data_IF_454251216933
#
_entry.id   IF_454251216933
#
_cell.length_a   1.000
_cell.length_b   1.000
_cell.length_c   1.000
_cell.angle_alpha   90.00
_cell.angle_beta   90.00
_cell.angle_gamma   90.00
#
_symmetry.space_group_name_H-M   'P 1'
#
loop_
_entity.id
_entity.type
_entity.pdbx_description
1 polymer ?
#
# COMPACT_ATOMS: atom_id res chain seq x y z
N UNK A 1 11.27 -9.52 -8.47
CA UNK A 1 9.85 -8.68 -7.97
C UNK A 1 11.26 -7.45 -7.45
N UNK A 2 10.49 -5.92 -6.99
CA UNK A 2 11.60 -5.60 -6.20
C UNK A 2 10.51 -4.87 -5.14
N UNK A 3 11.63 -4.87 -4.01
CA UNK A 3 10.96 -4.54 -2.78
C UNK A 3 11.53 -3.15 -2.65
N UNK A 4 10.58 -2.63 -2.07
CA UNK A 4 10.86 -1.36 -1.32
C UNK A 4 10.59 -0.78 -0.13
N UNK A 5 11.30 -0.59 0.94
CA UNK A 5 10.42 0.11 2.33
C UNK A 5 10.18 1.14 2.20
N UNK A 6 9.25 1.69 2.65
CA UNK A 6 8.71 2.78 3.40
C UNK A 6 7.97 3.24 4.83
N UNK A 7 9.51 3.58 4.62
CA UNK A 7 9.82 3.92 6.62
C UNK A 7 8.96 5.31 7.19
N UNK A 8 8.23 6.32 6.11
CA UNK A 8 8.03 7.59 6.33
C UNK A 8 6.82 7.28 5.85
N UNK A 9 5.52 7.09 6.47
CA UNK A 9 3.92 7.42 5.77
C UNK A 9 3.47 8.87 5.76
N UNK A 10 4.38 9.60 6.43
CA UNK A 10 4.35 11.25 6.30
C UNK A 10 5.13 12.24 6.74
N UNK A 11 5.91 12.69 5.32
CA UNK A 11 5.74 13.19 4.06
C UNK A 11 6.24 11.80 3.55
N UNK A 12 5.39 11.18 2.24
CA UNK A 12 5.78 10.25 1.41
C UNK A 12 6.42 11.05 0.90
N UNK A 13 7.91 10.01 0.17
CA UNK A 13 8.61 10.25 -1.24
C UNK A 13 7.81 10.36 -2.63
N UNK A 14 7.74 11.77 -2.54
CA UNK A 14 6.47 11.55 -4.29
C UNK A 14 7.43 11.29 -5.41
N UNK A 15 8.73 11.93 -5.26
CA UNK A 15 9.82 11.34 -6.48
C UNK A 15 9.94 9.93 -6.56
N UNK A 16 9.92 9.13 -5.38
CA UNK A 16 10.04 7.65 -5.48
C UNK A 16 9.18 7.25 -5.73
N UNK A 17 7.73 7.22 -5.40
CA UNK A 17 6.71 6.75 -5.95
C UNK A 17 6.36 6.63 -7.22
N UNK A 18 6.24 8.27 -7.62
CA UNK A 18 6.65 8.35 -9.19
C UNK A 18 7.54 6.84 -9.98
N UNK A 19 8.80 7.09 -9.61
CA UNK A 19 9.64 6.14 -9.91
C UNK A 19 9.44 4.81 -10.22
N UNK A 20 8.66 4.03 -9.16
CA UNK A 20 8.20 2.82 -9.05
C UNK A 20 7.02 2.67 -9.57
N UNK A 21 6.14 3.52 -9.90
CA UNK A 21 4.99 3.88 -10.94
C UNK A 21 4.83 3.56 -11.98
N UNK A 22 6.27 4.57 -13.10
CA UNK A 22 6.82 4.82 -14.32
C UNK A 22 6.91 3.15 -14.61
N UNK A 23 8.08 2.23 -13.57
CA UNK A 23 8.62 1.01 -13.89
C UNK A 23 7.93 0.07 -13.80
N UNK A 24 6.42 -0.06 -12.84
CA UNK A 24 5.67 -0.99 -12.34
C UNK A 24 4.60 -1.19 -12.90
N UNK A 25 3.96 -1.89 -13.69
CA UNK A 25 2.15 -2.02 -14.04
C UNK A 25 1.53 -2.62 -13.04
N UNK A 26 2.18 -3.55 -12.24
CA UNK A 26 1.88 -4.29 -10.89
C UNK A 26 2.50 -4.18 -9.71
N UNK A 27 1.27 -3.31 -8.70
CA UNK A 27 2.14 -2.72 -7.15
C UNK A 27 1.09 -3.92 -6.22
N UNK A 28 1.97 -4.43 -5.62
CA UNK A 28 1.75 -4.60 -4.04
C UNK A 28 1.89 -3.63 -3.35
N UNK A 29 0.90 -3.11 -2.29
CA UNK A 29 1.25 -2.29 -1.36
C UNK A 29 0.92 -3.42 0.23
N UNK A 30 1.72 -3.51 0.98
CA UNK A 30 1.37 -4.49 2.94
C UNK A 30 1.71 -3.68 3.41
N UNK A 31 0.60 -3.05 4.27
CA UNK A 31 0.78 -2.63 5.67
C UNK A 31 0.13 -3.46 6.71
N UNK A 32 0.38 -3.62 7.98
CA UNK A 32 -0.03 -3.97 9.31
C UNK A 32 -0.87 -3.02 10.03
N UNK A 33 -2.04 -2.18 8.90
CA UNK A 33 -2.24 -0.76 9.31
C UNK A 33 -4.02 -1.41 9.09
N UNK A 34 -4.89 -0.63 9.13
CA UNK A 34 -6.52 -0.73 8.29
C UNK A 34 -6.09 -0.44 7.01
N UNK A 35 -6.36 -1.02 6.30
CA UNK A 35 -6.68 -0.35 4.51
C UNK A 35 -7.16 0.78 4.15
N UNK A 36 -8.16 1.04 5.44
CA UNK A 36 -8.91 2.53 5.04
C UNK A 36 -7.83 3.59 5.88
N UNK A 37 -7.45 5.10 5.29
CA UNK A 37 -6.83 6.04 5.37
C UNK A 37 -5.27 5.14 5.76
N UNK A 38 -4.76 4.12 5.58
CA UNK A 38 -3.44 3.96 6.12
C UNK A 38 -2.40 4.35 4.72
N UNK A 39 -1.02 3.73 4.77
CA UNK A 39 -0.15 4.07 3.90
C UNK A 39 -0.59 3.52 2.26
N UNK A 40 -1.29 2.36 2.00
CA UNK A 40 -1.65 1.95 0.61
C UNK A 40 -2.96 3.24 0.42
N UNK A 41 -3.86 3.98 0.85
CA UNK A 41 -4.40 4.99 0.73
C UNK A 41 -3.60 6.41 0.53
N UNK A 42 -2.63 6.73 1.59
CA UNK A 42 -1.30 7.65 0.70
C UNK A 42 -1.34 7.53 -0.33
N UNK A 43 -0.33 6.30 -0.63
CA UNK A 43 0.27 6.12 -1.77
C UNK A 43 -1.11 6.32 -3.04
N UNK A 44 -2.23 5.93 -3.05
CA UNK A 44 -3.10 5.76 -3.83
C UNK A 44 -3.29 7.28 -4.32
N UNK A 45 -3.44 7.79 -3.08
CA UNK A 45 -3.85 9.34 -3.69
C UNK A 45 -2.69 9.83 -4.46
N UNK A 46 -1.18 9.75 -4.07
CA UNK A 46 -0.54 10.77 -4.77
C UNK A 46 -0.14 9.83 -6.44
N UNK A 47 -0.06 8.59 -6.40
CA UNK A 47 -0.85 8.11 -8.11
C UNK A 47 -1.65 9.17 -8.69
N UNK A 48 -2.64 9.01 -8.48
CA UNK A 48 -4.12 9.31 -8.75
C UNK A 48 -3.64 11.08 -9.12
N UNK A 49 -2.78 11.80 -8.33
CA UNK A 49 -2.52 13.39 -8.44
C UNK A 49 -1.96 13.45 -9.56
N UNK A 50 -0.66 12.77 -9.48
CA UNK A 50 0.22 12.17 -11.01
C UNK A 50 -0.33 11.73 -11.89
N UNK A 51 -1.05 11.12 -12.02
CA UNK A 51 -1.91 10.33 -13.06
C UNK A 51 -3.10 11.81 -13.70
N UNK A 52 -3.50 12.16 -12.89
CA UNK A 52 -4.68 13.26 -13.34
C UNK A 52 -3.70 14.90 -13.78
N UNK A 53 -2.38 15.25 -13.50
CA UNK A 53 -1.88 16.09 -13.60
C UNK A 53 -0.95 15.86 -14.93
N UNK A 54 -1.03 14.37 -15.56
CA UNK A 54 -0.29 14.08 -16.88
C UNK A 54 1.25 13.72 -16.25
N UNK A 55 1.76 13.50 -15.42
CA UNK A 55 3.11 13.23 -14.82
C UNK A 55 3.24 12.04 -14.65
N UNK A 56 1.91 10.51 -14.38
CA UNK A 56 2.11 9.30 -15.41
C UNK A 56 1.32 9.11 -16.33
N UNK A 57 1.74 7.97 -17.65
CA UNK A 57 1.40 8.32 -18.74
C UNK A 57 0.15 7.14 -18.14
N UNK A 58 -0.06 6.09 -17.42
CA UNK A 58 -0.32 4.76 -17.13
C UNK A 58 -1.02 4.67 -15.52
N UNK A 59 -2.32 4.32 -15.00
CA UNK A 59 -2.05 4.28 -14.14
C UNK A 59 -1.78 2.90 -13.48
N UNK A 60 -1.03 2.39 -12.99
CA UNK A 60 -0.44 0.86 -12.44
C UNK A 60 -1.62 0.26 -11.67
N UNK A 61 -1.94 -0.85 -11.48
CA UNK A 61 -2.67 -1.88 -11.22
C UNK A 61 -2.09 -2.05 -9.25
N UNK A 62 -2.90 -1.45 -8.76
CA UNK A 62 -2.22 -1.16 -7.30
C UNK A 62 -3.88 -2.77 -6.65
N UNK A 63 -2.60 -3.22 -5.53
CA UNK A 63 -3.37 -4.38 -4.95
C UNK A 63 -2.73 -3.90 -3.16
N UNK A 64 -3.79 -3.83 -2.26
CA UNK A 64 -3.35 -3.47 -0.69
C UNK A 64 -3.87 -5.09 0.18
N UNK A 65 -3.01 -5.11 0.38
CA UNK A 65 -2.53 -6.19 1.82
C UNK A 65 -2.06 -5.53 2.75
N UNK A 66 -3.54 -5.63 3.39
CA UNK A 66 -4.17 -4.71 5.13
C UNK A 66 -4.58 -4.78 5.76
N UNK A 67 -4.90 -4.97 6.76
CA UNK A 67 -6.14 -4.66 8.13
C UNK A 67 -7.32 -4.45 7.18
N UNK A 68 -8.79 -5.60 7.38
CA UNK A 68 -9.88 -5.20 7.18
C UNK A 68 -10.45 -4.19 7.56
N UNK A 69 -11.37 -3.21 7.27
CA UNK A 69 -12.48 -2.10 7.79
C UNK A 69 -13.56 -3.13 8.87
N UNK A 70 -12.98 -3.62 10.06
CA UNK A 70 -13.97 -4.51 10.73
C UNK A 70 -13.08 -4.44 12.37
N UNK A 71 -13.66 -4.50 12.89
CA UNK A 71 -13.12 -5.30 14.55
C UNK A 71 -12.89 -6.37 14.61
N UNK A 72 -11.55 -7.03 15.04
CA UNK A 72 -11.32 -8.42 15.65
C UNK A 72 -12.20 -8.66 16.77
N UNK A 73 -12.84 -9.74 16.89
CA UNK A 73 -13.32 -10.09 18.35
C UNK A 73 -12.56 -11.08 19.03
N UNK A 74 -11.65 -11.30 18.36
CA UNK A 74 -10.60 -12.35 18.98
C UNK A 74 -9.29 -11.65 19.01
N UNK A 75 -8.40 -12.89 19.91
CA UNK A 75 -6.92 -11.81 21.13
C UNK A 75 -5.87 -13.21 20.27
N UNK A 76 -4.81 -12.67 20.28
CA UNK A 76 -3.30 -13.77 20.14
C UNK A 76 -2.36 -13.37 20.11
N UNK A 77 -1.52 -13.89 19.92
CA UNK A 77 -0.12 -13.57 19.39
C UNK A 77 -0.32 -12.29 18.20
N UNK A 78 0.67 -11.61 17.76
CA UNK A 78 1.38 -10.92 16.30
C UNK A 78 0.70 -12.12 15.65
N UNK A 79 1.59 -13.33 15.27
CA UNK A 79 1.36 -13.79 13.95
C UNK A 79 0.35 -14.74 13.58
N UNK A 80 -0.71 -14.79 14.90
CA UNK A 80 -1.97 -15.19 14.55
C UNK A 80 -3.18 -14.78 14.22
N UNK A 81 -2.55 -13.22 14.68
CA UNK A 81 -3.55 -11.80 14.73
C UNK A 81 -3.57 -11.81 13.01
N UNK A 82 -2.27 -11.77 12.48
CA UNK A 82 -1.88 -11.91 10.59
C UNK A 82 -1.85 -12.54 10.02
N UNK A 83 -2.51 -13.73 10.13
CA UNK A 83 -2.97 -14.94 9.69
C UNK A 83 -4.36 -14.50 9.21
N UNK A 84 -5.50 -14.47 10.31
CA UNK A 84 -6.55 -14.33 10.39
C UNK A 84 -6.30 -12.30 9.40
N UNK A 85 -5.71 -11.70 9.73
CA UNK A 85 -5.77 -10.23 8.90
C UNK A 85 -5.50 -10.69 7.83
N UNK A 86 -4.90 -11.82 7.01
CA UNK A 86 -4.54 -11.99 5.47
C UNK A 86 -3.33 -11.17 5.39
N UNK A 87 -2.50 -10.94 6.65
CA UNK A 87 -1.32 -10.02 5.91
C UNK A 87 -0.18 -11.28 5.80
N UNK A 88 -0.35 -11.73 4.75
CA UNK A 88 0.72 -13.01 3.95
C UNK A 88 0.91 -12.77 2.49
N UNK A 89 2.46 -12.76 2.13
CA UNK A 89 2.61 -12.59 0.66
C UNK A 89 2.56 -14.38 0.11
N UNK A 90 1.58 -14.27 -0.55
CA UNK A 90 0.84 -15.73 -1.37
C UNK A 90 1.60 -15.78 -2.60
#
# INVERSE_FOLDING_TARGET
>A
VDIYSIPFIKPLNVVQIKEIADQYSDIIILEEHQKSCGVGSAIIEQINDLYAYGKLSVYPKIKRIAIQDKFYSISGSQDYLRKIAGLILS
#
